data_IF_218281365306
#
_entry.id   IF_218281365306
#
_cell.length_a   1.000
_cell.length_b   1.000
_cell.length_c   1.000
_cell.angle_alpha   90.00
_cell.angle_beta   90.00
_cell.angle_gamma   90.00
#
_symmetry.space_group_name_H-M   'P 1'
#
loop_
_entity.id
_entity.type
_entity.pdbx_description
1 polymer ?
#
# COMPACT_ATOMS: atom_id res chain seq x y z
N UNK A 1 18.47 -32.48 -11.43
CA UNK A 1 18.54 -30.51 -10.94
C UNK A 1 17.92 -30.31 -10.50
N UNK A 2 17.64 -29.82 -9.56
CA UNK A 2 16.26 -29.16 -8.88
C UNK A 2 16.62 -27.80 -9.13
N UNK A 3 15.54 -27.19 -9.80
CA UNK A 3 15.13 -25.72 -9.96
C UNK A 3 15.56 -24.71 -8.89
N UNK A 4 16.95 -24.01 -8.93
CA UNK A 4 17.47 -23.53 -7.35
C UNK A 4 16.15 -22.61 -6.58
N UNK A 5 15.64 -23.71 -5.30
CA UNK A 5 14.79 -22.76 -4.55
C UNK A 5 14.70 -21.87 -4.42
N UNK A 6 14.17 -20.77 -4.45
CA UNK A 6 14.64 -19.30 -3.67
C UNK A 6 14.58 -19.77 -2.22
N UNK A 7 15.68 -19.20 -1.93
CA UNK A 7 16.12 -19.31 0.05
C UNK A 7 14.42 -19.28 0.54
N UNK A 8 14.07 -19.54 1.29
CA UNK A 8 13.37 -19.92 2.08
C UNK A 8 13.21 -19.35 3.88
N UNK A 9 12.49 -18.35 4.73
CA UNK A 9 12.83 -18.54 6.20
C UNK A 9 13.32 -19.34 6.75
N UNK A 10 12.83 -20.87 6.68
CA UNK A 10 13.21 -22.14 6.83
C UNK A 10 15.06 -22.20 6.85
N UNK A 11 15.28 -21.68 6.20
CA UNK A 11 17.00 -22.22 5.20
C UNK A 11 17.52 -21.00 5.92
N UNK A 12 16.97 -19.65 6.47
CA UNK A 12 17.60 -18.82 7.02
C UNK A 12 17.42 -19.03 8.45
N UNK A 13 16.83 -19.97 9.71
CA UNK A 13 16.28 -20.26 10.51
C UNK A 13 17.80 -21.66 10.49
N UNK A 14 17.92 -22.61 10.07
CA UNK A 14 18.89 -23.36 9.96
C UNK A 14 20.24 -22.69 9.56
N UNK A 15 20.56 -21.59 8.37
CA UNK A 15 21.90 -21.31 8.65
C UNK A 15 22.50 -20.47 9.75
N UNK A 16 21.28 -19.57 10.23
CA UNK A 16 21.51 -19.00 11.53
C UNK A 16 21.86 -20.02 12.72
N UNK A 17 21.47 -21.06 13.28
CA UNK A 17 21.25 -21.74 14.18
C UNK A 17 20.05 -21.56 15.11
N UNK A 18 18.77 -21.29 14.36
CA UNK A 18 18.03 -20.85 15.59
C UNK A 18 16.38 -21.28 15.20
N UNK A 19 15.02 -21.09 16.31
CA UNK A 19 13.98 -21.43 15.81
C UNK A 19 13.80 -20.21 14.66
N UNK A 20 12.31 -21.11 13.60
CA UNK A 20 11.66 -20.49 13.23
C UNK A 20 11.09 -18.92 13.27
N UNK A 21 10.44 -19.23 14.51
CA UNK A 21 10.02 -18.06 15.28
C UNK A 21 11.01 -16.70 15.59
N UNK A 22 12.52 -17.19 16.29
CA UNK A 22 13.60 -15.99 16.44
C UNK A 22 13.18 -15.30 15.09
N UNK A 23 13.82 -15.99 13.88
CA UNK A 23 14.09 -15.83 12.39
C UNK A 23 12.58 -14.55 12.37
N UNK A 24 11.93 -15.06 11.90
CA UNK A 24 10.50 -14.33 12.19
C UNK A 24 10.12 -12.85 12.59
N UNK A 25 10.71 -13.35 14.15
CA UNK A 25 10.90 -11.83 15.19
C UNK A 25 12.02 -10.89 15.56
N UNK A 26 13.06 -11.39 14.87
CA UNK A 26 14.38 -10.33 14.37
C UNK A 26 14.11 -9.74 12.98
N UNK A 27 13.31 -10.91 11.76
CA UNK A 27 12.98 -9.94 10.73
C UNK A 27 11.75 -8.72 10.96
N UNK A 28 11.24 -9.26 11.56
CA UNK A 28 10.17 -8.08 12.00
C UNK A 28 10.01 -6.92 13.13
N UNK A 29 11.46 -6.89 13.36
CA UNK A 29 12.04 -5.75 14.24
C UNK A 29 11.30 -5.50 15.79
N UNK A 30 11.06 -6.71 15.87
CA UNK A 30 9.90 -7.49 17.30
C UNK A 30 11.22 -8.01 18.76
N UNK A 31 12.21 -7.48 17.70
CA UNK A 31 13.63 -8.27 19.13
C UNK A 31 14.22 -7.64 20.23
N UNK A 32 13.53 -6.15 20.21
CA UNK A 32 13.55 -4.90 21.32
C UNK A 32 11.88 -5.33 22.28
N UNK A 33 11.70 -5.62 23.03
CA UNK A 33 10.41 -5.72 23.78
C UNK A 33 9.87 -7.19 24.83
N UNK A 34 9.13 -7.73 24.71
CA UNK A 34 8.57 -8.72 25.15
C UNK A 34 9.23 -10.50 25.17
N UNK A 35 10.15 -10.07 23.69
CA UNK A 35 10.63 -10.94 23.77
C UNK A 35 12.40 -10.35 23.21
N UNK A 36 13.16 -10.81 24.12
CA UNK A 36 14.44 -10.11 24.06
C UNK A 36 15.25 -11.32 23.60
N UNK A 37 15.79 -10.83 22.06
CA UNK A 37 16.74 -11.90 21.38
C UNK A 37 17.78 -10.99 21.71
N UNK A 38 18.85 -11.84 22.01
CA UNK A 38 20.44 -10.99 22.12
C UNK A 38 20.84 -10.54 20.68
N UNK A 39 21.93 -9.04 21.08
CA UNK A 39 22.82 -8.92 19.84
C UNK A 39 23.26 -9.75 18.56
N UNK A 40 23.77 -10.76 19.54
CA UNK A 40 24.80 -11.69 18.33
C UNK A 40 23.84 -12.73 18.17
N UNK A 41 22.30 -12.89 18.36
CA UNK A 41 21.54 -13.62 17.75
C UNK A 41 21.12 -13.01 16.18
N UNK A 42 20.77 -11.37 16.75
CA UNK A 42 20.14 -10.96 15.34
C UNK A 42 20.96 -10.82 14.57
N UNK A 43 22.31 -10.46 14.70
CA UNK A 43 23.42 -10.43 14.05
C UNK A 43 23.78 -12.06 13.23
N UNK A 44 23.63 -12.78 14.00
CA UNK A 44 23.85 -14.39 13.40
C UNK A 44 22.45 -14.53 12.31
N UNK A 45 21.26 -13.93 12.24
CA UNK A 45 20.41 -13.92 11.37
C UNK A 45 20.31 -13.23 10.25
N UNK A 46 21.01 -11.87 10.65
CA UNK A 46 20.65 -11.29 9.38
C UNK A 46 22.48 -11.42 8.51
N UNK A 47 23.27 -11.96 9.13
CA UNK A 47 24.46 -12.54 8.12
C UNK A 47 23.71 -13.73 7.36
N UNK A 48 22.78 -14.97 7.87
CA UNK A 48 22.48 -15.86 7.00
C UNK A 48 21.36 -15.51 6.10
N UNK A 49 20.62 -14.10 6.45
CA UNK A 49 19.60 -13.26 5.55
C UNK A 49 21.00 -13.30 4.27
N UNK A 50 21.84 -12.18 4.62
CA UNK A 50 22.64 -12.00 3.54
C UNK A 50 23.56 -13.07 2.40
N UNK A 51 23.77 -14.10 3.24
CA UNK A 51 24.47 -14.98 2.54
C UNK A 51 23.65 -15.57 1.97
N UNK A 52 22.19 -16.43 2.12
CA UNK A 52 21.89 -17.20 1.40
C UNK A 52 21.03 -15.65 0.50
N UNK A 53 20.63 -14.37 0.35
CA UNK A 53 20.02 -13.80 -0.73
C UNK A 53 18.57 -13.94 0.08
N UNK A 54 18.26 -14.12 0.87
CA UNK A 54 16.43 -14.35 0.90
C UNK A 54 16.16 -13.19 1.25
N UNK A 55 15.37 -12.53 0.57
CA UNK A 55 14.00 -11.33 0.29
C UNK A 55 12.96 -12.38 1.01
N UNK A 56 12.36 -11.24 2.55
CA UNK A 56 11.20 -12.10 3.02
C UNK A 56 10.05 -11.67 1.95
N UNK A 57 9.19 -12.47 1.55
CA UNK A 57 8.03 -12.53 1.03
C UNK A 57 6.76 -11.65 1.35
N UNK A 58 6.21 -9.98 0.93
CA UNK A 58 5.73 -9.98 1.98
C UNK A 58 4.34 -10.08 1.22
N UNK A 59 3.79 -10.81 0.72
CA UNK A 59 2.39 -11.30 0.02
C UNK A 59 2.20 -12.56 1.28
N UNK A 60 3.28 -13.54 1.40
CA UNK A 60 3.07 -14.30 2.42
C UNK A 60 2.91 -13.59 4.08
N UNK A 61 3.74 -12.46 3.82
CA UNK A 61 3.70 -11.27 5.47
C UNK A 61 2.32 -11.16 5.36
N UNK A 62 1.71 -10.55 4.42
CA UNK A 62 0.72 -9.96 4.72
C UNK A 62 -1.30 -11.39 4.57
N UNK A 63 -0.75 -12.18 4.33
CA UNK A 63 -1.67 -13.14 4.08
C UNK A 63 -2.09 -13.75 5.98
N UNK A 64 -0.58 -13.88 6.48
CA UNK A 64 -0.72 -13.94 8.20
C UNK A 64 -1.40 -13.07 8.47
N UNK A 65 -1.19 -11.37 8.53
CA UNK A 65 -1.69 -10.20 8.91
C UNK A 65 -3.11 -9.90 8.81
N UNK A 66 -3.43 -10.26 7.27
CA UNK A 66 -4.74 -10.03 6.70
C UNK A 66 -4.85 -8.82 6.33
N UNK A 67 -3.72 -7.86 5.63
CA UNK A 67 -3.26 -6.88 5.14
C UNK A 67 -1.90 -6.53 4.26
N UNK A 68 -2.02 -6.58 3.12
CA UNK A 68 -1.08 -6.41 2.41
C UNK A 68 0.07 -5.33 2.19
N UNK A 69 -0.16 -4.59 3.36
CA UNK A 69 0.76 -3.75 3.40
C UNK A 69 1.34 -2.47 1.79
N UNK A 70 -0.09 -2.72 1.21
CA UNK A 70 -0.20 -1.66 -0.11
C UNK A 70 -1.04 -1.10 -0.38
N UNK A 71 -0.72 -0.25 -0.77
CA UNK A 71 -1.91 1.26 -1.15
C UNK A 71 -1.62 1.33 -2.58
N UNK A 72 -3.26 0.69 -3.61
CA UNK A 72 -2.90 1.39 -5.17
C UNK A 72 -3.19 2.47 -5.03
N UNK A 73 -2.47 3.51 -6.11
CA UNK A 73 -2.62 5.00 -6.60
C UNK A 73 -2.96 4.33 -8.01
N UNK A 74 -4.26 4.67 -8.64
CA UNK A 74 -5.28 4.93 -9.48
C UNK A 74 -4.92 5.59 -10.00
N UNK A 75 -3.73 5.92 -11.35
CA UNK A 75 -3.58 6.91 -12.14
C UNK A 75 -4.37 7.37 -13.45
N UNK A 76 -5.19 8.39 -13.70
CA UNK A 76 -5.54 8.66 -15.00
C UNK A 76 -4.47 8.73 -16.15
N UNK A 77 -3.93 9.37 -15.92
CA UNK A 77 -2.77 9.95 -17.21
C UNK A 77 -1.49 10.77 -16.45
N UNK A 78 -0.30 9.53 -16.65
CA UNK A 78 0.81 10.16 -16.53
C UNK A 78 1.24 11.54 -17.15
N UNK A 79 0.88 12.02 -18.10
CA UNK A 79 1.34 12.81 -19.21
C UNK A 79 0.10 13.99 -18.50
N UNK A 80 0.04 14.00 -17.85
CA UNK A 80 -0.48 15.31 -16.59
C UNK A 80 0.48 15.27 -15.87
N UNK A 81 0.87 16.59 -15.49
CA UNK A 81 1.78 16.93 -14.75
C UNK A 81 1.43 16.81 -13.08
N UNK A 82 -0.25 16.96 -12.79
CA UNK A 82 -0.30 16.97 -11.04
C UNK A 82 -0.60 15.32 -11.44
N UNK A 83 -0.83 15.01 -11.88
CA UNK A 83 -1.19 13.14 -11.67
C UNK A 83 0.43 13.06 -11.07
N UNK A 84 1.49 12.85 -12.27
CA UNK A 84 2.72 12.31 -12.11
C UNK A 84 3.21 12.89 -10.87
N UNK A 85 3.25 14.54 -10.32
CA UNK A 85 3.97 14.85 -9.10
C UNK A 85 2.94 14.52 -7.88
N UNK A 86 1.79 14.22 -7.86
CA UNK A 86 1.44 13.46 -6.88
C UNK A 86 0.95 11.89 -6.93
N UNK A 87 1.52 11.09 -7.49
CA UNK A 87 2.06 9.93 -8.14
C UNK A 87 3.24 9.83 -7.32
N UNK A 88 4.15 10.46 -7.74
CA UNK A 88 5.83 10.39 -7.13
C UNK A 88 5.73 11.11 -5.64
N UNK A 89 4.72 11.67 -5.21
CA UNK A 89 5.11 12.31 -3.81
C UNK A 89 4.29 10.93 -3.38
N UNK A 90 3.06 10.80 -3.07
CA UNK A 90 2.11 9.58 -2.66
C UNK A 90 3.56 8.43 -2.48
N UNK A 91 4.14 7.80 -3.64
CA UNK A 91 5.23 6.73 -3.34
C UNK A 91 6.48 7.06 -2.51
N UNK A 92 6.54 8.13 -2.09
CA UNK A 92 7.78 8.45 -1.10
C UNK A 92 6.74 8.65 0.31
N UNK A 93 5.35 9.73 0.42
CA UNK A 93 5.01 9.50 1.93
C UNK A 93 4.65 7.80 2.46
N UNK A 94 3.71 6.92 1.93
CA UNK A 94 3.59 5.90 2.09
C UNK A 94 4.63 5.11 2.63
N UNK A 95 5.27 4.73 1.76
CA UNK A 95 6.40 4.20 2.76
C UNK A 95 7.23 4.82 4.27
N UNK A 96 7.05 5.75 4.93
CA UNK A 96 6.95 6.28 5.59
C UNK A 96 6.23 5.91 7.02
N UNK A 97 4.94 5.39 6.40
CA UNK A 97 3.82 4.80 7.31
C UNK A 97 3.54 3.29 7.26
N UNK A 98 4.99 2.67 6.79
CA UNK A 98 5.17 1.22 6.68
C UNK A 98 3.99 0.60 5.13
N UNK A 99 3.28 1.38 3.93
CA UNK A 99 2.34 0.82 2.75
C UNK A 99 3.54 1.18 2.05
N UNK A 100 3.64 0.28 1.04
CA UNK A 100 4.14 0.39 -0.29
C UNK A 100 3.26 0.86 -1.28
N UNK A 101 3.36 1.76 -2.32
CA UNK A 101 2.60 2.22 -3.69
C UNK A 101 2.40 1.49 -4.66
N UNK A 102 1.60 0.83 -5.26
CA UNK A 102 1.40 0.20 -6.15
C UNK A 102 0.69 1.28 -7.30
N UNK A 103 1.37 1.31 -8.31
CA UNK A 103 1.09 2.94 -9.40
C UNK A 103 0.51 1.63 -10.51
N UNK A 104 -0.94 2.08 -10.68
CA UNK A 104 -1.53 1.26 -11.78
C UNK A 104 -2.32 2.43 -12.56
N UNK A 105 -1.91 1.90 -13.85
CA UNK A 105 -3.06 3.14 -15.21
C UNK A 105 -3.99 2.68 -15.14
N UNK A 106 -4.93 3.57 -15.63
CA UNK A 106 -6.56 3.34 -16.30
C UNK A 106 -7.58 2.62 -15.07
N UNK A 107 -7.49 1.70 -15.77
CA UNK A 107 -8.44 1.01 -15.46
C UNK A 107 -8.17 -0.31 -14.56
N UNK A 108 -6.67 -0.54 -14.47
CA UNK A 108 -6.07 -1.97 -13.98
C UNK A 108 -6.41 -2.07 -12.70
N UNK A 109 -6.20 -0.67 -11.70
CA UNK A 109 -6.54 -0.62 -10.47
C UNK A 109 -7.88 -1.58 -10.21
N UNK A 110 -8.94 -1.59 -10.81
CA UNK A 110 -10.26 -2.25 -10.44
C UNK A 110 -9.83 -4.00 -10.38
N UNK A 111 -9.65 -4.88 -11.20
CA UNK A 111 -9.33 -6.02 -11.05
C UNK A 111 -8.21 -6.35 -9.66
N UNK A 112 -7.67 -5.59 -9.67
CA UNK A 112 -6.48 -5.71 -8.41
C UNK A 112 -7.11 -5.38 -7.14
N UNK A 113 -7.73 -4.27 -7.13
CA UNK A 113 -8.55 -4.29 -6.02
C UNK A 113 -9.49 -5.23 -5.87
N UNK A 114 -10.35 -5.54 -6.57
CA UNK A 114 -11.23 -6.71 -6.18
C UNK A 114 -10.16 -8.31 -6.10
N UNK A 115 -9.53 -8.22 -6.32
CA UNK A 115 -8.88 -9.52 -6.08
C UNK A 115 -7.96 -9.54 -4.90
N UNK A 116 -8.30 -7.73 -3.89
CA UNK A 116 -7.43 -8.13 -2.63
C UNK A 116 -6.32 -7.61 -2.66
N UNK A 117 -5.78 -7.09 -3.88
CA UNK A 117 -4.10 -6.35 -4.25
C UNK A 117 -3.68 -5.35 -3.44
N UNK A 118 -4.49 -4.87 -2.73
CA UNK A 118 -4.19 -3.44 -1.58
C UNK A 118 -5.07 -3.43 -0.89
N UNK A 119 -4.68 -2.63 0.57
CA UNK A 119 -5.75 -2.53 1.93
C UNK A 119 -6.15 -1.62 1.25
N UNK A 120 -6.18 -0.38 0.16
CA UNK A 120 -6.57 0.85 0.28
C UNK A 120 -5.92 1.16 -1.47
N UNK A 121 -6.86 2.43 -1.79
CA UNK A 121 -6.66 2.98 -3.27
C UNK A 121 -6.66 4.23 -2.67
N UNK A 122 -5.85 5.38 -3.56
CA UNK A 122 -5.67 6.48 -4.12
C UNK A 122 -5.87 6.50 -5.68
N UNK A 123 -7.40 7.34 -5.51
CA UNK A 123 -7.31 7.90 -7.04
C UNK A 123 -7.25 9.02 -7.76
N UNK A 124 -6.17 9.56 -8.77
CA UNK A 124 -5.92 10.31 -9.16
C UNK A 124 -6.41 10.72 -10.52
N UNK A 125 -7.11 12.19 -10.22
CA UNK A 125 -7.60 12.62 -12.13
C UNK A 125 -9.63 12.48 -11.79
N UNK A 126 -9.83 12.54 -12.72
CA UNK A 126 -10.96 13.16 -13.37
C UNK A 126 -12.46 12.08 -13.01
N UNK A 127 -13.63 12.59 -13.24
CA UNK A 127 -14.79 11.75 -12.72
C UNK A 127 -14.52 10.48 -13.00
N UNK A 128 -15.39 9.44 -11.62
CA UNK A 128 -15.38 8.12 -12.11
C UNK A 128 -16.37 7.93 -13.37
N UNK A 129 -15.95 6.84 -14.38
CA UNK A 129 -17.00 6.49 -14.96
C UNK A 129 -17.56 5.45 -14.56
N UNK A 130 -19.11 5.08 -14.49
CA UNK A 130 -20.24 4.23 -14.06
C UNK A 130 -19.50 3.18 -13.72
N UNK A 131 -18.69 2.73 -14.38
CA UNK A 131 -17.72 1.45 -13.69
C UNK A 131 -16.36 1.51 -12.62
N UNK A 132 -16.06 2.63 -12.49
CA UNK A 132 -15.42 3.19 -11.77
C UNK A 132 -16.32 3.24 -10.30
N UNK A 133 -17.47 3.76 -10.89
CA UNK A 133 -18.74 4.50 -9.35
C UNK A 133 -19.06 2.80 -9.26
N UNK A 134 -19.18 1.69 -9.59
CA UNK A 134 -19.69 0.27 -9.23
C UNK A 134 -18.45 -0.27 -8.29
N UNK A 135 -17.37 -0.43 -8.75
CA UNK A 135 -16.50 -0.79 -7.78
C UNK A 135 -16.10 -0.24 -6.93
N UNK A 136 -15.96 1.10 -6.81
CA UNK A 136 -15.83 1.80 -5.76
C UNK A 136 -16.76 1.51 -4.61
N UNK A 137 -18.22 1.46 -4.76
CA UNK A 137 -19.49 1.00 -4.50
C UNK A 137 -18.95 -0.67 -3.71
N UNK A 138 -18.63 -1.67 -4.15
CA UNK A 138 -18.50 -2.78 -3.95
C UNK A 138 -16.99 -2.90 -3.17
N UNK A 139 -16.08 -2.29 -3.10
CA UNK A 139 -14.80 -1.82 -2.23
C UNK A 139 -15.56 -1.40 -0.65
N UNK A 140 -16.44 -0.12 -1.22
CA UNK A 140 -16.84 0.41 0.26
C UNK A 140 -17.69 -0.68 1.12
N UNK A 141 -18.27 -1.31 0.26
CA UNK A 141 -19.08 -2.31 0.98
C UNK A 141 -18.30 -4.21 1.88
N UNK A 142 -16.74 -3.73 0.90
CA UNK A 142 -15.73 -4.29 1.86
C UNK A 142 -15.16 -3.76 2.86
N UNK A 143 -15.50 -2.72 3.02
CA UNK A 143 -14.68 -1.89 4.09
C UNK A 143 -13.23 -1.83 3.73
N UNK A 144 -13.46 -1.34 2.08
CA UNK A 144 -11.65 -1.01 1.80
C UNK A 144 -11.75 0.40 2.25
N UNK A 145 -10.73 0.76 1.96
CA UNK A 145 -10.48 2.25 2.55
C UNK A 145 -10.03 3.31 1.06
N UNK A 146 -10.92 4.30 0.62
CA UNK A 146 -10.91 4.95 -1.03
C UNK A 146 -10.53 6.14 -0.62
N UNK A 147 -9.69 6.80 -1.51
CA UNK A 147 -9.61 8.20 -1.37
C UNK A 147 -9.93 8.47 -2.81
N UNK A 148 -10.36 9.94 -3.40
CA UNK A 148 -10.58 10.09 -4.65
C UNK A 148 -10.08 11.57 -4.18
N UNK A 149 -8.70 12.05 -5.30
CA UNK A 149 -8.32 13.25 -5.63
C UNK A 149 -8.80 13.68 -7.20
N UNK A 150 -9.19 15.28 -6.81
CA UNK A 150 -9.33 16.32 -8.22
C UNK A 150 -9.38 17.19 -8.17
N UNK A 151 -9.16 18.18 -9.44
CA UNK A 151 -8.38 19.01 -9.19
C UNK A 151 -9.60 20.62 -9.64
N UNK A 152 -11.31 19.63 -9.22
CA UNK A 152 -12.18 20.82 -9.42
C UNK A 152 -11.91 22.11 -8.38
N UNK A 153 -10.95 23.40 -8.77
CA UNK A 153 -11.73 24.53 -8.41
C UNK A 153 -13.25 25.69 -8.90
N UNK A 154 -13.45 24.77 -10.14
CA UNK A 154 -14.82 25.26 -10.93
C UNK A 154 -15.28 25.06 -12.20
N UNK A 155 -16.48 23.89 -12.22
CA UNK A 155 -17.09 23.33 -13.20
C UNK A 155 -18.03 22.96 -12.34
N UNK A 156 -18.85 23.48 -11.42
CA UNK A 156 -19.38 22.67 -10.73
C UNK A 156 -19.11 21.44 -10.50
N UNK A 157 -19.13 21.27 -8.91
CA UNK A 157 -18.57 20.48 -7.97
C UNK A 157 -19.74 19.05 -8.76
N UNK A 158 -19.81 17.91 -8.06
CA UNK A 158 -20.59 16.91 -8.05
C UNK A 158 -21.66 17.77 -7.40
N UNK A 159 -22.65 18.77 -7.49
CA UNK A 159 -23.00 19.37 -7.40
C UNK A 159 -24.62 18.00 -7.35
N UNK A 160 -24.90 17.56 -6.46
CA UNK A 160 -26.48 16.84 -6.46
C UNK A 160 -26.78 15.41 -8.43
N UNK A 161 -25.49 14.96 -8.71
CA UNK A 161 -26.39 14.43 -9.64
C UNK A 161 -25.01 13.35 -10.18
N UNK A 162 -23.75 13.21 -9.53
CA UNK A 162 -22.50 12.46 -10.52
C UNK A 162 -22.64 10.76 -10.05
N UNK A 163 -23.35 10.11 -9.43
CA UNK A 163 -23.26 8.80 -8.86
C UNK A 163 -21.73 8.44 -8.03
N UNK A 164 -21.23 9.37 -7.52
CA UNK A 164 -20.37 9.40 -6.43
C UNK A 164 -20.60 9.24 -4.87
N UNK A 165 -20.66 7.64 -4.54
CA UNK A 165 -21.24 7.55 -3.39
C UNK A 165 -20.51 8.12 -1.77
N UNK A 166 -21.05 8.35 -0.76
CA UNK A 166 -20.76 9.56 -0.01
C UNK A 166 -20.02 8.96 1.37
N UNK A 167 -19.20 7.48 0.61
CA UNK A 167 -18.24 6.54 1.52
C UNK A 167 -16.95 7.08 1.30
N UNK A 168 -16.47 7.92 0.26
CA UNK A 168 -15.17 8.41 0.32
C UNK A 168 -14.61 9.48 0.11
N UNK A 169 -13.35 9.90 0.87
CA UNK A 169 -13.08 11.06 1.37
C UNK A 169 -12.35 11.64 -0.54
N UNK A 170 -12.80 13.02 -0.58
CA UNK A 170 -12.47 13.96 -1.42
C UNK A 170 -11.37 14.68 -1.34
N UNK A 171 -10.45 14.96 -1.84
CA UNK A 171 -9.45 15.83 -1.30
C UNK A 171 -9.56 16.37 -2.73
N UNK A 172 -9.28 17.89 -2.72
CA UNK A 172 -9.69 18.75 -3.75
C UNK A 172 -8.04 19.06 -3.75
N UNK A 173 -7.53 19.47 -4.89
CA UNK A 173 -6.05 20.23 -5.21
C UNK A 173 -6.39 21.39 -4.79
N UNK A 174 -7.29 22.10 -5.61
CA UNK A 174 -7.69 23.68 -5.15
C UNK A 174 -6.53 24.09 -5.95
N UNK A 175 -5.89 25.25 -5.35
CA UNK A 175 -4.31 26.37 -5.20
C UNK A 175 -3.44 25.38 -4.41
N UNK A 176 -3.59 24.26 -3.84
CA UNK A 176 -2.12 23.75 -3.20
C UNK A 176 -1.61 22.79 -4.19
N UNK A 177 -0.15 23.04 -3.87
CA UNK A 177 1.00 21.93 -4.04
C UNK A 177 0.69 20.70 -4.38
N UNK A 178 1.40 19.70 -5.11
CA UNK A 178 1.21 18.78 -4.96
C UNK A 178 1.73 17.70 -4.09
N UNK A 179 2.49 18.19 -3.08
CA UNK A 179 2.77 17.90 -1.96
C UNK A 179 1.55 17.87 -0.88
N UNK A 180 0.83 18.83 -0.57
CA UNK A 180 -0.35 19.22 0.50
C UNK A 180 -1.03 18.14 -0.42
N UNK A 181 -1.62 18.39 -1.23
CA UNK A 181 -2.87 17.53 -1.54
C UNK A 181 -3.01 15.81 -0.88
N UNK A 182 -1.08 15.55 -1.28
CA UNK A 182 -0.44 14.18 -1.69
C UNK A 182 -1.02 14.21 -0.19
N UNK A 183 0.08 14.88 1.18
CA UNK A 183 -0.06 14.40 1.88
C UNK A 183 -1.86 14.55 2.93
N UNK A 184 -2.10 14.98 2.38
CA UNK A 184 -4.09 14.98 2.99
C UNK A 184 -4.06 13.79 2.62
N UNK A 185 -4.31 13.47 1.23
CA UNK A 185 -4.87 12.33 0.75
C UNK A 185 -4.35 11.05 1.38
N UNK A 186 -2.85 10.87 1.83
CA UNK A 186 -2.23 9.52 2.19
C UNK A 186 -2.74 9.61 4.00
N UNK A 187 -2.92 11.14 4.52
CA UNK A 187 -3.50 11.11 6.39
C UNK A 187 -4.91 10.50 5.98
N UNK A 188 -6.01 11.15 5.18
CA UNK A 188 -6.90 10.62 4.97
C UNK A 188 -7.12 9.24 4.57
N UNK A 189 -7.01 8.20 3.87
CA UNK A 189 -6.70 6.99 3.66
C UNK A 189 -6.01 6.31 5.13
N UNK A 190 -5.26 6.59 5.31
CA UNK A 190 -4.42 5.99 6.04
C UNK A 190 -5.25 6.27 7.40
N UNK A 191 -6.12 7.36 7.92
CA UNK A 191 -6.71 7.18 9.06
C UNK A 191 -7.94 6.10 8.80
N UNK A 192 -8.36 6.40 7.87
CA UNK A 192 -9.52 4.58 7.56
C UNK A 192 -8.66 3.34 7.56
N UNK A 193 -7.14 3.17 7.28
CA UNK A 193 -6.86 1.79 7.72
C UNK A 193 -6.03 1.60 8.85
N UNK A 194 -6.18 2.15 9.61
CA UNK A 194 -5.88 2.09 11.19
C UNK A 194 -6.89 1.36 12.47
N UNK A 195 -8.08 1.46 11.58
CA UNK A 195 -9.43 0.53 12.06
C UNK A 195 -9.58 -0.99 11.67
#
# INVERSE_FOLDING_TARGET
MRHGAKPTIRDVAVTAGVSLTTVSYVLSGRSGGTTRISQATQDRVHAAVRDLGYVANRAARGMRRGRTELVAVAVADLEQPLDRALATVLAAILPEHGYQAVILLGGGWRQYMLSGGADGVIRLGVAATAEDAAVMAELAGRGVAQVLITDDAGAGGPAAGSGVPAEYDVVTAGTDGPEVVARRAAAALLGRLRV
#
